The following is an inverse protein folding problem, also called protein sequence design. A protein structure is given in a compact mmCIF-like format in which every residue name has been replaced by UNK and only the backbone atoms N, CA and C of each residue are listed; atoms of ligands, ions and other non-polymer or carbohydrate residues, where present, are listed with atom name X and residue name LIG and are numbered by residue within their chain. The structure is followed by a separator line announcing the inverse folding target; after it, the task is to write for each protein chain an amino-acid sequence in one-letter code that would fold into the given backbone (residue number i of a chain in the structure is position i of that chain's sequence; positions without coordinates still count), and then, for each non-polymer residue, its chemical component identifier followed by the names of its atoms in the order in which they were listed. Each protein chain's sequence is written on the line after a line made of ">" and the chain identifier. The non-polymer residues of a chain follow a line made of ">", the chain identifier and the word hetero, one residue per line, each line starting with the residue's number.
data_IF_183268827325
#
_entry.id   IF_183268827325
#
_cell.length_a   1.000
_cell.length_b   1.000
_cell.length_c   1.000
_cell.angle_alpha   90.00
_cell.angle_beta   90.00
_cell.angle_gamma   90.00
#
_symmetry.space_group_name_H-M   'P 1'
#
loop_
_entity.id
_entity.type
_entity.pdbx_description
1 polymer ?
#
# COMPACT_ATOMS: atom_id res chain seq x y z
N UNK A 1 40.47 -39.35 14.21
CA UNK A 1 39.72 -38.10 13.59
C UNK A 1 39.73 -38.23 11.74
N UNK A 2 39.08 -39.53 11.73
CA UNK A 2 39.25 -40.54 10.36
C UNK A 2 37.59 -40.74 10.19
N UNK A 3 36.66 -40.70 11.38
CA UNK A 3 35.19 -41.23 11.36
C UNK A 3 34.52 -40.15 10.74
N UNK A 4 34.79 -39.14 10.85
CA UNK A 4 33.95 -37.58 10.41
C UNK A 4 33.97 -37.41 9.01
N UNK A 5 35.25 -37.23 8.59
CA UNK A 5 35.18 -37.01 6.89
C UNK A 5 34.57 -38.39 6.17
N UNK A 6 34.65 -39.44 6.55
CA UNK A 6 33.61 -40.54 5.69
C UNK A 6 32.05 -39.95 6.00
N UNK A 7 31.58 -39.21 6.75
CA UNK A 7 30.14 -39.02 6.64
C UNK A 7 29.75 -37.74 5.59
N UNK A 8 31.14 -37.35 5.35
CA UNK A 8 31.11 -35.72 4.29
C UNK A 8 30.29 -36.25 2.92
N UNK A 9 31.33 -37.45 2.51
CA UNK A 9 31.59 -37.79 1.33
C UNK A 9 30.29 -38.57 0.63
N UNK A 10 29.78 -39.35 1.92
CA UNK A 10 28.53 -40.02 1.26
C UNK A 10 27.63 -39.56 1.25
N UNK A 11 27.19 -38.18 1.76
CA UNK A 11 26.57 -37.34 1.72
C UNK A 11 26.45 -36.37 0.23
N UNK A 12 27.39 -36.58 -0.37
CA UNK A 12 28.01 -35.27 -1.61
C UNK A 12 27.05 -36.81 -2.81
N UNK A 13 27.72 -37.75 -2.73
CA UNK A 13 27.44 -38.78 -3.38
C UNK A 13 25.88 -39.29 -3.65
N UNK A 14 24.75 -39.27 -2.90
CA UNK A 14 23.36 -39.38 -2.40
C UNK A 14 22.69 -38.42 -3.26
N UNK A 15 23.61 -37.12 -3.05
CA UNK A 15 22.66 -35.90 -3.76
C UNK A 15 22.70 -36.12 -5.22
N UNK A 16 23.95 -36.22 -6.09
CA UNK A 16 24.01 -36.20 -7.38
C UNK A 16 23.31 -37.33 -8.09
N UNK A 17 22.82 -38.44 -7.17
CA UNK A 17 21.82 -39.33 -7.56
C UNK A 17 20.54 -39.20 -7.68
N UNK A 18 20.21 -38.26 -6.68
CA UNK A 18 19.11 -38.08 -6.74
C UNK A 18 18.05 -36.78 -8.17
N UNK A 19 19.19 -36.20 -8.23
CA UNK A 19 18.93 -35.02 -9.15
C UNK A 19 19.09 -35.10 -10.57
N UNK A 20 19.35 -36.81 -10.68
CA UNK A 20 19.84 -37.28 -12.25
C UNK A 20 18.37 -38.20 -12.46
N UNK A 21 17.23 -38.72 -11.13
CA UNK A 21 16.06 -39.07 -11.09
C UNK A 21 14.79 -38.00 -10.95
N UNK A 22 14.84 -36.72 -10.71
CA UNK A 22 14.05 -35.98 -11.16
C UNK A 22 13.71 -35.08 -11.96
N UNK A 23 15.52 -35.06 -12.73
CA UNK A 23 15.65 -34.40 -14.22
C UNK A 23 14.38 -35.44 -15.20
N UNK A 24 14.98 -37.18 -15.31
CA UNK A 24 14.42 -37.83 -16.55
C UNK A 24 12.87 -37.51 -16.25
N UNK A 25 11.84 -37.84 -14.97
CA UNK A 25 10.59 -37.52 -14.62
C UNK A 25 9.77 -36.65 -15.26
N UNK A 26 10.15 -34.98 -15.15
CA UNK A 26 9.66 -33.79 -15.83
C UNK A 26 9.65 -34.20 -17.19
N UNK A 27 10.78 -34.47 -17.90
CA UNK A 27 10.29 -34.81 -19.30
C UNK A 27 9.37 -35.55 -19.86
N UNK A 28 9.11 -36.56 -19.22
CA UNK A 28 7.89 -37.67 -19.49
C UNK A 28 6.51 -36.98 -19.29
N UNK A 29 6.19 -36.38 -18.73
CA UNK A 29 5.06 -35.18 -18.06
C UNK A 29 5.11 -33.87 -18.96
N UNK A 30 5.67 -33.23 -19.72
CA UNK A 30 5.49 -32.38 -20.54
C UNK A 30 5.05 -32.89 -21.97
N UNK A 31 4.99 -33.66 -22.10
CA UNK A 31 4.82 -34.47 -23.91
C UNK A 31 3.20 -34.80 -23.65
N UNK A 32 2.86 -35.48 -22.88
CA UNK A 32 1.23 -35.55 -22.91
C UNK A 32 0.35 -34.64 -23.16
N UNK A 33 0.40 -33.54 -22.64
CA UNK A 33 -0.73 -32.50 -22.66
C UNK A 33 -0.68 -31.52 -23.75
N UNK A 34 0.28 -31.48 -24.69
CA UNK A 34 0.55 -30.18 -25.65
C UNK A 34 -0.49 -30.87 -26.56
N UNK A 35 -1.28 -31.94 -27.12
CA UNK A 35 -2.25 -32.20 -27.64
C UNK A 35 -3.54 -31.68 -27.73
N UNK A 36 -4.18 -31.55 -26.37
CA UNK A 36 -5.42 -30.59 -26.12
C UNK A 36 -6.02 -29.43 -26.18
N UNK A 37 -5.04 -28.54 -26.37
CA UNK A 37 -5.32 -26.98 -26.04
C UNK A 37 -5.39 -26.38 -27.52
N UNK A 38 -5.86 -26.41 -28.42
CA UNK A 38 -5.93 -25.72 -29.57
C UNK A 38 -7.15 -24.98 -29.98
N UNK A 39 -8.04 -25.16 -29.06
CA UNK A 39 -9.59 -23.86 -29.03
C UNK A 39 -9.96 -23.60 -27.90
N UNK A 40 -9.75 -22.00 -27.71
CA UNK A 40 -10.74 -21.38 -27.34
C UNK A 40 -10.34 -19.74 -27.43
N UNK A 41 -10.96 -18.73 -28.13
CA UNK A 41 -10.74 -17.45 -27.79
C UNK A 41 -11.80 -16.99 -26.84
N UNK A 42 -11.75 -15.73 -26.13
CA UNK A 42 -12.16 -15.19 -25.38
C UNK A 42 -13.20 -13.94 -25.72
N UNK A 43 -14.52 -14.18 -25.37
CA UNK A 43 -15.57 -13.05 -25.64
C UNK A 43 -15.40 -11.46 -24.82
N UNK A 44 -15.87 -10.50 -25.82
CA UNK A 44 -15.47 -9.13 -25.34
C UNK A 44 -16.78 -8.60 -24.92
N UNK A 45 -16.77 -7.98 -23.37
CA UNK A 45 -17.79 -6.91 -22.96
C UNK A 45 -17.96 -5.71 -23.54
N UNK A 46 -19.69 -5.55 -23.22
CA UNK A 46 -20.14 -4.17 -23.65
C UNK A 46 -20.51 -3.20 -22.42
N UNK A 47 -20.25 -2.10 -23.17
CA UNK A 47 -20.34 -0.63 -22.17
C UNK A 47 -21.59 -0.09 -21.58
N UNK A 48 -21.08 0.56 -20.42
CA UNK A 48 -22.32 0.58 -19.23
C UNK A 48 -23.38 2.02 -19.83
N UNK A 49 -24.26 2.25 -20.17
CA UNK A 49 -25.60 3.21 -20.29
C UNK A 49 -25.30 4.04 -19.59
N UNK A 50 -25.72 5.46 -19.66
CA UNK A 50 -25.72 7.00 -18.57
C UNK A 50 -27.35 6.81 -18.85
N UNK A 51 -27.35 7.31 -17.40
CA UNK A 51 -29.24 7.51 -17.47
C UNK A 51 -29.05 8.83 -16.98
N UNK A 52 -30.08 10.10 -18.30
CA UNK A 52 -30.25 11.40 -17.82
C UNK A 52 -31.33 11.78 -17.07
N UNK A 53 -31.54 12.33 -15.51
CA UNK A 53 -32.60 12.69 -14.73
C UNK A 53 -33.15 14.01 -15.40
N UNK A 54 -34.58 14.14 -15.67
CA UNK A 54 -34.98 15.17 -16.39
C UNK A 54 -35.71 15.40 -15.28
N UNK A 55 -35.61 17.08 -15.44
CA UNK A 55 -35.57 18.13 -14.17
C UNK A 55 -37.51 18.44 -13.85
N UNK A 56 -37.62 18.15 -12.57
CA UNK A 56 -39.11 18.85 -11.95
C UNK A 56 -39.37 20.10 -12.30
N UNK A 57 -39.70 20.86 -13.02
CA UNK A 57 -40.29 22.42 -12.45
C UNK A 57 -41.59 22.25 -11.55
N UNK A 58 -41.13 22.99 -10.38
CA UNK A 58 -42.25 23.24 -9.61
C UNK A 58 -43.54 24.09 -9.46
N UNK A 59 -44.80 24.04 -9.48
CA UNK A 59 -45.82 24.42 -9.61
C UNK A 59 -45.54 25.70 -8.39
N UNK A 60 -45.74 27.02 -9.03
CA UNK A 60 -45.98 28.26 -7.75
C UNK A 60 -45.74 29.29 -8.55
N UNK A 61 -45.21 29.52 -9.55
CA UNK A 61 -44.56 31.28 -9.82
C UNK A 61 -45.67 31.60 -10.71
N UNK A 62 -47.06 31.53 -10.80
CA UNK A 62 -48.34 32.22 -11.68
C UNK A 62 -48.65 33.53 -11.32
N UNK A 63 -48.11 33.89 -10.06
CA UNK A 63 -49.14 35.01 -9.04
C UNK A 63 -48.48 36.44 -9.28
N UNK A 64 -47.26 36.92 -9.76
CA UNK A 64 -46.72 38.01 -10.07
C UNK A 64 -46.33 38.94 -10.99
N UNK A 65 -47.34 39.02 -11.97
CA UNK A 65 -47.42 39.41 -13.07
C UNK A 65 -48.59 40.66 -13.61
N UNK A 66 -49.12 41.35 -12.89
CA UNK A 66 -50.13 41.96 -12.99
C UNK A 66 -50.53 43.31 -12.33
N UNK A 67 -49.15 44.03 -12.00
CA UNK A 67 -49.14 46.07 -11.16
C UNK A 67 -47.74 46.75 -11.62
N UNK A 68 -47.96 46.84 -12.80
CA UNK A 68 -47.15 47.79 -13.30
C UNK A 68 -47.39 48.78 -15.06
N UNK A 69 -48.19 49.43 -15.01
CA UNK A 69 -48.47 50.24 -15.83
C UNK A 69 -48.82 51.74 -15.37
N UNK A 70 -48.15 52.46 -16.24
CA UNK A 70 -48.46 54.52 -15.68
C UNK A 70 -47.99 54.84 -14.68
N UNK A 71 -46.75 55.27 -14.90
CA UNK A 71 -46.01 56.36 -13.99
C UNK A 71 -45.00 56.94 -14.90
N UNK A 72 -45.52 57.77 -16.02
CA UNK A 72 -44.29 58.47 -17.20
C UNK A 72 -43.83 59.50 -16.64
N UNK A 73 -42.69 59.26 -15.58
CA UNK A 73 -41.39 60.21 -14.93
C UNK A 73 -40.75 60.64 -16.38
N UNK A 74 -40.72 61.60 -16.92
CA UNK A 74 -39.93 62.60 -17.36
C UNK A 74 -38.37 62.10 -16.75
N UNK A 75 -37.61 61.58 -16.61
CA UNK A 75 -36.19 61.28 -16.40
C UNK A 75 -35.55 62.10 -17.09
N UNK A 76 -35.87 63.39 -16.28
CA UNK A 76 -34.40 64.40 -16.25
C UNK A 76 -33.17 63.97 -16.71
N UNK A 77 -32.13 64.22 -17.55
CA UNK A 77 -31.06 63.69 -17.90
C UNK A 77 -30.02 63.97 -17.03
N UNK A 78 -29.45 63.61 -16.02
CA UNK A 78 -28.50 63.22 -14.96
C UNK A 78 -27.11 62.96 -16.11
N UNK A 79 -26.36 64.23 -15.68
CA UNK A 79 -25.13 64.53 -16.32
C UNK A 79 -24.02 63.52 -16.09
N UNK A 80 -23.60 63.14 -16.81
CA UNK A 80 -22.88 61.85 -17.35
C UNK A 80 -21.46 61.61 -16.29
N UNK A 81 -20.51 62.65 -15.77
CA UNK A 81 -19.58 62.58 -14.79
C UNK A 81 -20.02 62.23 -13.32
N UNK A 82 -21.41 62.84 -12.88
CA UNK A 82 -21.89 62.67 -11.76
C UNK A 82 -22.37 61.33 -11.32
N UNK A 83 -22.61 60.43 -12.26
CA UNK A 83 -22.91 59.05 -12.21
C UNK A 83 -22.16 58.29 -11.69
N UNK A 84 -20.48 58.29 -12.23
CA UNK A 84 -19.74 56.91 -12.11
C UNK A 84 -19.03 57.89 -10.67
N UNK A 85 -18.76 58.76 -10.30
CA UNK A 85 -18.58 59.24 -8.50
C UNK A 85 -19.33 58.15 -7.64
N UNK A 86 -20.72 58.71 -8.01
CA UNK A 86 -21.69 57.91 -7.06
C UNK A 86 -21.71 56.76 -7.03
N UNK A 87 -21.34 55.70 -8.08
CA UNK A 87 -21.04 54.25 -7.99
C UNK A 87 -19.59 54.02 -7.78
N UNK A 88 -18.83 55.01 -7.58
CA UNK A 88 -17.32 54.55 -6.45
C UNK A 88 -17.85 54.61 -5.07
N UNK A 89 -18.63 55.96 -4.83
CA UNK A 89 -18.73 55.88 -3.55
C UNK A 89 -19.53 54.90 -2.69
N UNK A 90 -20.09 54.28 -3.55
CA UNK A 90 -21.56 53.08 -3.23
C UNK A 90 -20.45 51.67 -3.06
N UNK A 91 -19.54 51.59 -3.84
CA UNK A 91 -18.25 50.58 -3.67
C UNK A 91 -17.46 50.63 -2.47
N UNK A 92 -16.60 51.72 -2.54
CA UNK A 92 -16.31 51.98 -1.20
C UNK A 92 -17.08 51.80 0.18
N UNK A 93 -18.07 52.69 0.28
CA UNK A 93 -18.99 51.87 1.41
C UNK A 93 -19.42 50.67 1.73
N UNK A 94 -19.23 49.87 0.46
CA UNK A 94 -19.66 48.77 0.46
C UNK A 94 -18.26 47.61 0.83
N UNK A 95 -17.33 47.97 0.44
CA UNK A 95 -15.95 47.67 1.21
C UNK A 95 -15.81 47.45 2.47
N UNK A 96 -15.69 48.92 2.55
CA UNK A 96 -15.44 49.10 4.22
C UNK A 96 -16.84 48.34 4.97
N UNK A 97 -17.74 48.41 4.81
CA UNK A 97 -18.55 47.62 5.72
C UNK A 97 -18.52 45.92 5.50
N UNK A 98 -17.81 45.66 4.37
CA UNK A 98 -17.57 43.91 4.31
C UNK A 98 -16.24 43.85 5.30
N UNK A 99 -15.05 44.90 5.09
CA UNK A 99 -13.77 44.66 5.80
C UNK A 99 -14.61 44.65 7.40
N UNK A 100 -15.10 45.69 7.76
CA UNK A 100 -15.52 45.52 9.44
C UNK A 100 -15.97 44.26 9.61
N UNK A 101 -17.50 43.97 8.91
CA UNK A 101 -17.78 42.54 8.93
C UNK A 101 -17.18 41.49 9.46
N UNK A 102 -16.01 41.51 8.53
CA UNK A 102 -14.44 40.14 8.80
C UNK A 102 -14.09 40.71 10.15
N UNK A 103 -13.14 41.77 10.21
CA UNK A 103 -12.51 41.99 11.58
C UNK A 103 -13.62 41.45 12.51
N UNK A 104 -14.52 41.89 13.20
CA UNK A 104 -15.45 41.05 14.08
C UNK A 104 -15.56 39.95 13.76
N UNK A 105 -16.10 39.28 12.89
CA UNK A 105 -16.27 37.89 12.64
C UNK A 105 -14.90 36.91 13.23
N UNK A 106 -13.75 37.64 12.56
CA UNK A 106 -12.52 37.12 13.14
C UNK A 106 -12.13 37.38 14.44
N UNK A 107 -12.16 38.69 15.53
CA UNK A 107 -12.35 38.63 16.43
C UNK A 107 -13.42 38.02 17.35
N UNK A 108 -14.65 37.67 17.04
CA UNK A 108 -15.24 37.23 17.66
C UNK A 108 -15.16 35.18 17.59
N UNK A 109 -14.28 35.06 16.14
CA UNK A 109 -13.57 33.36 16.06
C UNK A 109 -12.60 33.41 17.36
N UNK A 110 -11.44 34.34 17.46
CA UNK A 110 -10.15 34.30 18.37
C UNK A 110 -10.74 34.24 19.77
N UNK A 111 -11.69 35.36 19.50
CA UNK A 111 -12.33 34.96 21.24
C UNK A 111 -12.86 33.82 21.34
N UNK A 112 -13.71 33.22 20.70
CA UNK A 112 -14.07 31.89 21.02
C UNK A 112 -13.07 31.16 20.93
N UNK A 113 -11.96 30.94 20.34
CA UNK A 113 -10.77 29.88 19.98
C UNK A 113 -10.17 29.76 21.49
N UNK A 114 -10.11 31.13 22.36
CA UNK A 114 -9.82 31.27 23.92
C UNK A 114 -10.34 30.40 24.88
N UNK A 115 -11.76 30.33 24.44
CA UNK A 115 -12.48 29.45 25.43
C UNK A 115 -13.01 27.87 24.72
N UNK A 116 -12.52 27.90 24.04
CA UNK A 116 -12.67 26.62 23.21
C UNK A 116 -11.20 25.50 23.57
N UNK A 117 -10.01 26.01 24.23
CA UNK A 117 -8.10 25.29 24.28
C UNK A 117 -8.67 24.64 25.72
N UNK A 118 -9.74 25.26 26.58
CA UNK A 118 -9.61 24.22 27.83
C UNK A 118 -10.48 23.52 27.89
N UNK A 119 -12.03 23.12 26.99
CA UNK A 119 -12.74 22.27 26.60
C UNK A 119 -11.69 20.72 26.30
N UNK A 120 -10.97 21.55 25.11
CA UNK A 120 -9.95 20.41 24.31
C UNK A 120 -9.04 19.67 24.89
N UNK A 121 -8.90 20.45 26.23
CA UNK A 121 -7.54 19.63 27.16
C UNK A 121 -8.35 18.55 27.92
N UNK A 122 -9.44 19.42 28.10
CA UNK A 122 -10.64 18.34 29.01
C UNK A 122 -11.07 17.18 28.27
N UNK A 123 -11.24 17.27 26.94
CA UNK A 123 -11.79 15.96 26.21
C UNK A 123 -10.83 15.29 26.09
N UNK A 124 -9.69 15.51 25.44
CA UNK A 124 -8.10 15.04 25.50
C UNK A 124 -7.72 13.88 25.99
N UNK A 125 -7.92 14.70 27.86
CA UNK A 125 -7.87 13.98 29.10
C UNK A 125 -8.97 13.05 29.25
N UNK A 126 -9.84 13.04 29.25
CA UNK A 126 -11.32 12.15 29.17
C UNK A 126 -11.20 10.87 27.65
N UNK A 127 -10.36 11.07 27.20
CA UNK A 127 -10.14 10.45 25.97
C UNK A 127 -8.74 9.38 26.14
N UNK A 128 -7.56 9.81 26.79
CA UNK A 128 -6.81 9.23 27.74
C UNK A 128 -7.53 8.03 28.53
N UNK A 129 -8.39 8.77 29.70
CA UNK A 129 -9.13 7.69 30.90
C UNK A 129 -9.42 7.02 30.37
N UNK A 130 -10.23 6.87 29.34
CA UNK A 130 -11.04 5.76 28.80
C UNK A 130 -10.18 5.05 28.10
N UNK A 131 -9.17 5.40 27.91
CA UNK A 131 -8.34 4.29 27.15
C UNK A 131 -7.41 3.21 28.44
N UNK A 132 -7.16 4.22 29.64
CA UNK A 132 -6.72 3.39 30.81
C UNK A 132 -7.28 2.43 31.62
N UNK A 133 -8.51 3.12 31.88
CA UNK A 133 -9.45 2.75 33.14
C UNK A 133 -10.93 1.51 32.48
N UNK A 134 -10.77 0.43 32.17
CA UNK A 134 -11.65 -0.05 31.20
C UNK A 134 -12.94 -0.53 32.07
N UNK A 135 -12.68 -0.20 33.53
CA UNK A 135 -14.05 -0.15 33.80
C UNK A 135 -15.04 1.05 34.07
N UNK A 136 -14.79 2.25 33.75
CA UNK A 136 -15.38 3.67 33.55
C UNK A 136 -14.60 4.28 32.49
N UNK A 137 -14.83 3.42 31.37
CA UNK A 137 -14.70 3.73 29.52
C UNK A 137 -15.20 4.12 29.54
N UNK A 138 -16.67 4.40 29.24
CA UNK A 138 -17.77 4.42 28.90
C UNK A 138 -18.39 5.52 28.89
N UNK A 139 -18.19 6.04 30.69
CA UNK A 139 -18.57 6.89 31.12
C UNK A 139 -17.77 8.10 30.99
N UNK A 140 -16.19 7.92 30.70
CA UNK A 140 -15.38 8.93 30.36
C UNK A 140 -15.89 8.86 28.67
N UNK A 141 -15.66 8.07 27.51
CA UNK A 141 -16.15 8.22 26.36
C UNK A 141 -17.64 9.50 26.74
N UNK A 142 -18.37 8.38 27.26
CA UNK A 142 -19.78 10.01 27.23
C UNK A 142 -19.69 11.11 27.34
N UNK A 143 -18.91 11.43 28.90
CA UNK A 143 -18.58 12.66 28.77
C UNK A 143 -17.86 13.71 28.01
N UNK A 144 -16.66 12.78 27.22
CA UNK A 144 -16.23 13.55 26.06
C UNK A 144 -16.89 13.97 24.70
N UNK A 145 -18.16 12.50 24.65
CA UNK A 145 -19.10 13.14 23.25
C UNK A 145 -19.63 14.06 23.52
N UNK A 146 -20.16 14.46 24.91
CA UNK A 146 -21.09 15.75 25.19
C UNK A 146 -20.10 16.95 25.20
N UNK A 147 -18.73 16.88 25.70
CA UNK A 147 -18.00 17.92 25.45
C UNK A 147 -17.82 18.28 24.25
N UNK A 148 -17.75 17.35 23.23
CA UNK A 148 -17.32 17.33 21.63
C UNK A 148 -18.91 17.96 21.37
N UNK A 149 -19.93 17.76 21.67
CA UNK A 149 -21.46 18.35 20.83
C UNK A 149 -21.16 19.73 21.73
N UNK A 150 -20.60 20.26 22.51
CA UNK A 150 -21.27 21.46 22.81
C UNK A 150 -19.99 22.64 22.33
N UNK A 151 -18.82 21.96 22.07
CA UNK A 151 -17.57 22.50 21.51
C UNK A 151 -18.32 22.59 20.03
N UNK A 152 -19.03 21.82 19.14
CA UNK A 152 -19.50 22.29 18.09
C UNK A 152 -20.20 22.91 18.12
N UNK A 153 -21.29 23.08 18.59
CA UNK A 153 -22.46 24.26 19.05
C UNK A 153 -21.92 25.95 18.94
N UNK A 154 -20.69 25.77 20.29
CA UNK A 154 -19.80 27.01 20.07
C UNK A 154 -18.83 27.82 18.66
N UNK A 155 -18.12 26.38 17.72
CA UNK A 155 -17.19 26.61 16.83
C UNK A 155 -18.54 26.73 16.03
N UNK A 156 -19.75 26.61 15.74
CA UNK A 156 -21.07 26.94 14.76
C UNK A 156 -21.70 28.27 14.93
N UNK A 157 -21.52 28.94 15.85
CA UNK A 157 -22.09 30.09 16.69
C UNK A 157 -20.66 30.55 16.30
N UNK A 158 -19.60 30.73 16.49
CA UNK A 158 -18.26 31.28 15.95
C UNK A 158 -18.33 31.60 14.43
N UNK A 159 -18.66 30.89 13.56
CA UNK A 159 -18.49 29.97 12.60
C UNK A 159 -16.83 29.76 12.17
N UNK A 160 -16.48 28.66 12.51
CA UNK A 160 -15.40 28.29 12.72
C UNK A 160 -15.56 26.75 12.22
N UNK A 161 -14.97 26.35 11.50
CA UNK A 161 -14.49 24.81 10.51
C UNK A 161 -14.15 23.62 11.62
N UNK A 162 -15.25 23.43 12.19
CA UNK A 162 -15.56 22.67 13.39
C UNK A 162 -14.41 21.67 13.03
N UNK A 163 -14.32 20.97 11.90
CA UNK A 163 -12.89 19.80 11.15
C UNK A 163 -11.76 19.94 11.83
N UNK A 164 -11.44 21.04 11.13
CA UNK A 164 -9.82 21.84 11.56
C UNK A 164 -9.85 22.23 12.68
N UNK A 165 -10.99 22.85 13.36
CA UNK A 165 -10.76 22.63 14.65
C UNK A 165 -9.92 21.39 15.56
N UNK A 166 -10.88 20.38 15.34
CA UNK A 166 -10.22 19.26 15.85
C UNK A 166 -9.35 18.82 15.41
N UNK A 167 -9.24 18.77 14.19
CA UNK A 167 -7.43 18.44 13.70
C UNK A 167 -6.53 19.10 14.35
N UNK A 168 -6.49 20.19 14.74
CA UNK A 168 -5.60 20.97 15.68
C UNK A 168 -5.41 20.89 16.91
N UNK A 169 -6.49 20.06 17.52
CA UNK A 169 -6.92 20.12 18.82
C UNK A 169 -7.01 18.89 20.08
N UNK A 170 -7.18 17.81 19.00
CA UNK A 170 -8.14 16.69 19.39
C UNK A 170 -7.29 15.76 18.52
N UNK A 171 -6.70 14.78 19.85
CA UNK A 171 -5.85 13.37 19.38
C UNK A 171 -6.43 12.23 18.46
N UNK A 172 -7.70 12.47 18.19
CA UNK A 172 -8.46 11.61 17.93
C UNK A 172 -9.15 11.77 16.15
N UNK A 173 -8.65 10.87 15.47
CA UNK A 173 -9.03 11.11 14.14
C UNK A 173 -10.50 11.43 14.06
N UNK A 174 -10.46 12.41 13.27
CA UNK A 174 -12.21 13.16 12.40
C UNK A 174 -12.98 12.39 12.72
N UNK A 175 -12.73 11.06 11.96
CA UNK A 175 -13.98 10.21 11.89
C UNK A 175 -14.52 9.62 13.72
N UNK A 176 -13.43 9.57 14.26
CA UNK A 176 -14.12 9.37 15.66
C UNK A 176 -14.70 10.03 16.42
N UNK A 177 -14.15 11.34 16.20
CA UNK A 177 -15.01 12.39 16.72
C UNK A 177 -16.07 12.55 16.10
N UNK A 178 -16.32 12.09 14.76
CA UNK A 178 -18.15 12.49 14.42
C UNK A 178 -18.97 11.15 14.84
N UNK A 179 -18.21 9.85 15.11
CA UNK A 179 -19.14 9.02 15.35
C UNK A 179 -19.54 9.04 17.38
N UNK A 180 -18.61 9.87 17.45
CA UNK A 180 -18.95 10.39 19.30
C UNK A 180 -19.71 11.48 19.43
N UNK A 181 -19.20 12.75 18.31
CA UNK A 181 -21.03 13.93 18.62
C UNK A 181 -22.19 13.14 17.97
N UNK A 182 -21.95 11.99 17.10
CA UNK A 182 -23.13 11.74 16.47
C UNK A 182 -24.11 11.02 18.03
N UNK A 183 -23.29 10.42 18.77
CA UNK A 183 -24.19 9.77 20.03
C UNK A 183 -24.24 10.92 21.09
N UNK A 184 -23.35 11.71 21.19
CA UNK A 184 -24.14 12.87 21.76
C UNK A 184 -24.92 14.11 21.34
N UNK A 185 -25.36 13.68 20.42
CA UNK A 185 -26.59 14.11 19.55
C UNK A 185 -27.80 12.99 19.56
N UNK A 186 -27.77 11.96 20.01
CA UNK A 186 -29.09 10.88 20.05
C UNK A 186 -29.61 11.18 21.26
N UNK A 187 -31.11 10.86 21.43
CA UNK A 187 -31.88 11.25 22.39
C UNK A 187 -31.73 10.87 23.95
N UNK A 188 -30.80 9.55 23.60
CA UNK A 188 -30.15 8.85 24.96
C UNK A 188 -28.72 8.27 24.78
N UNK A 189 -27.91 9.20 24.92
CA UNK A 189 -26.47 9.30 24.66
C UNK A 189 -25.89 7.87 25.28
N UNK A 190 -26.66 7.40 26.37
CA UNK A 190 -25.94 5.75 27.12
C UNK A 190 -26.26 4.78 26.07
N UNK A 191 -27.50 5.00 25.70
CA UNK A 191 -27.84 3.87 25.01
C UNK A 191 -27.81 3.76 23.05
N UNK A 192 -27.38 5.15 22.92
CA UNK A 192 -26.58 4.71 21.64
C UNK A 192 -25.23 4.59 21.53
N UNK A 193 -24.45 4.85 22.47
CA UNK A 193 -22.95 4.15 22.75
C UNK A 193 -22.82 2.63 23.09
N UNK A 194 -23.77 2.00 23.40
CA UNK A 194 -24.28 0.68 23.81
C UNK A 194 -24.61 -0.26 22.44
N UNK A 195 -25.53 0.75 22.32
CA UNK A 195 -25.81 -0.03 20.20
C UNK A 195 -24.32 0.21 19.39
N UNK A 196 -23.88 1.46 19.68
CA UNK A 196 -22.51 1.32 18.80
C UNK A 196 -21.76 0.05 19.37
N UNK A 197 -21.55 -0.32 20.24
CA UNK A 197 -20.57 -1.62 20.60
C UNK A 197 -21.47 -2.96 19.95
N UNK A 198 -22.70 -2.85 20.53
CA UNK A 198 -23.46 -4.12 19.76
C UNK A 198 -23.25 -4.46 18.56
N UNK A 199 -23.42 -3.49 17.66
CA UNK A 199 -23.41 -2.86 16.36
C UNK A 199 -21.99 -3.52 15.86
N UNK A 200 -20.91 -2.99 16.38
CA UNK A 200 -19.79 -3.68 16.04
C UNK A 200 -19.15 -5.09 16.23
N UNK A 201 -19.62 -5.64 17.34
CA UNK A 201 -19.36 -6.76 17.93
C UNK A 201 -20.33 -7.73 16.98
N UNK A 202 -21.54 -7.36 16.47
CA UNK A 202 -22.29 -7.99 15.72
C UNK A 202 -21.61 -8.23 14.40
N UNK A 203 -21.36 -6.50 13.35
CA UNK A 203 -20.49 -6.99 12.55
C UNK A 203 -19.24 -7.56 12.29
N UNK A 204 -18.54 -7.69 13.63
CA UNK A 204 -17.37 -8.23 13.74
C UNK A 204 -17.52 -9.63 13.33
N UNK A 205 -18.46 -10.25 14.08
CA UNK A 205 -18.98 -12.02 14.26
C UNK A 205 -19.29 -11.82 13.18
N UNK A 206 -20.11 -11.05 12.57
CA UNK A 206 -20.79 -11.87 10.65
C UNK A 206 -19.59 -11.65 9.57
N UNK A 207 -18.51 -10.63 10.07
CA UNK A 207 -17.27 -10.76 8.92
C UNK A 207 -16.20 -11.85 9.30
N UNK A 208 -16.05 -12.17 10.33
CA UNK A 208 -15.77 -13.42 10.99
C UNK A 208 -16.48 -14.66 10.84
N UNK A 209 -17.18 -15.18 10.58
CA UNK A 209 -18.09 -15.94 9.98
C UNK A 209 -17.96 -16.32 8.15
N UNK A 210 -17.91 -14.90 7.82
CA UNK A 210 -17.53 -15.24 6.17
C UNK A 210 -16.46 -15.14 6.08
N UNK A 211 -15.42 -15.33 6.45
CA UNK A 211 -13.84 -15.48 6.67
C UNK A 211 -13.90 -17.20 6.49
N UNK A 212 -14.63 -16.94 7.66
CA UNK A 212 -14.57 -18.61 7.84
C UNK A 212 -15.61 -19.75 6.66
N UNK A 213 -16.29 -19.03 6.66
CA UNK A 213 -17.23 -19.66 5.04
C UNK A 213 -16.18 -19.57 4.10
N UNK A 214 -15.39 -18.44 3.95
CA UNK A 214 -14.31 -18.75 2.19
C UNK A 214 -13.22 -19.06 2.75
N UNK A 215 -13.04 -19.36 3.58
CA UNK A 215 -11.53 -20.51 4.25
C UNK A 215 -12.71 -22.27 3.75
N UNK A 216 -13.16 -22.43 4.13
CA UNK A 216 -14.28 -23.66 4.04
C UNK A 216 -14.17 -24.03 2.81
N UNK A 217 -14.68 -22.92 1.68
CA UNK A 217 -15.15 -23.04 0.44
C UNK A 217 -13.93 -22.96 -0.45
N UNK A 218 -12.90 -22.83 0.07
CA UNK A 218 -11.29 -23.15 -0.02
C UNK A 218 -10.82 -23.93 0.61
N UNK A 219 -11.34 -24.71 0.77
CA UNK A 219 -10.52 -26.42 1.40
C UNK A 219 -9.50 -26.37 0.59
N UNK A 220 -8.29 -26.61 1.29
CA UNK A 220 -7.12 -26.57 0.87
C UNK A 220 -7.07 -27.80 0.12
N UNK A 221 -6.65 -27.91 -1.18
CA UNK A 221 -6.07 -29.02 -2.01
C UNK A 221 -5.41 -30.07 -1.00
N UNK A 222 -5.69 -31.13 -0.42
CA UNK A 222 -5.36 -32.14 0.49
C UNK A 222 -4.26 -31.57 1.29
N UNK A 223 -3.95 -31.49 2.65
CA UNK A 223 -3.16 -30.68 3.91
C UNK A 223 -1.45 -31.32 3.12
N UNK A 224 -0.99 -30.68 2.16
CA UNK A 224 0.56 -31.29 2.12
C UNK A 224 1.19 -31.06 3.52
N UNK A 225 1.85 -32.39 3.57
CA UNK A 225 2.27 -32.27 5.35
C UNK A 225 3.52 -31.76 5.33
N UNK A 226 4.23 -30.79 3.95
CA UNK A 226 5.67 -30.32 4.02
C UNK A 226 5.27 -28.79 3.55
N UNK A 227 6.26 -28.07 3.55
CA UNK A 227 5.85 -26.60 3.26
C UNK A 227 6.83 -26.80 1.78
N UNK A 228 7.04 -27.99 1.06
CA UNK A 228 7.63 -27.84 -0.44
C UNK A 228 6.74 -28.67 -1.11
N UNK A 229 5.87 -29.89 -0.25
CA UNK A 229 4.48 -30.31 -1.00
C UNK A 229 3.01 -29.20 -1.68
N UNK A 230 3.08 -28.31 -0.50
CA UNK A 230 2.05 -26.94 -0.75
C UNK A 230 2.93 -26.22 -1.67
N UNK A 231 3.86 -25.89 -1.87
CA UNK A 231 4.59 -25.11 -2.80
C UNK A 231 4.54 -26.20 -4.46
N UNK A 232 4.63 -27.37 -4.35
CA UNK A 232 4.59 -28.22 -5.33
C UNK A 232 2.95 -28.05 -5.40
N UNK A 233 2.05 -28.36 -5.41
CA UNK A 233 0.51 -28.41 -5.44
C UNK A 233 0.13 -26.77 -5.41
N UNK A 234 0.64 -26.14 -5.21
CA UNK A 234 0.50 -24.73 -6.18
C UNK A 234 0.64 -24.43 -6.86
N UNK A 235 2.07 -24.46 -7.32
CA UNK A 235 2.76 -24.76 -8.49
C UNK A 235 1.69 -25.78 -9.66
N UNK A 236 1.33 -26.65 -9.66
CA UNK A 236 0.99 -27.22 -10.45
C UNK A 236 -0.89 -26.96 -10.36
N UNK A 237 -1.26 -26.00 -9.24
CA UNK A 237 -2.64 -25.52 -9.15
C UNK A 237 -2.94 -23.94 -10.41
N UNK A 238 -1.86 -23.59 -10.27
CA UNK A 238 -1.14 -22.04 -11.65
C UNK A 238 -1.71 -22.28 -13.11
N UNK A 239 -2.29 -21.89 -13.89
CA UNK A 239 -1.79 -21.71 -15.24
C UNK A 239 -0.56 -21.65 -15.40
N UNK A 240 -0.01 -22.50 -16.63
CA UNK A 240 1.20 -22.57 -17.13
C UNK A 240 2.14 -21.37 -17.17
N UNK A 241 1.53 -20.38 -17.72
CA UNK A 241 2.31 -18.88 -17.76
C UNK A 241 1.85 -18.20 -16.70
N UNK A 242 1.56 -18.46 -15.44
CA UNK A 242 1.35 -17.61 -14.67
C UNK A 242 2.30 -18.53 -13.32
N UNK A 243 2.49 -19.98 -13.08
CA UNK A 243 3.50 -20.86 -13.20
C UNK A 243 4.63 -20.52 -13.24
N UNK A 244 5.09 -20.51 -14.99
CA UNK A 244 6.44 -19.97 -15.23
C UNK A 244 6.72 -18.65 -14.88
N UNK A 245 5.64 -17.94 -14.51
CA UNK A 245 6.20 -16.40 -14.44
C UNK A 245 6.60 -16.60 -12.93
N UNK A 246 5.88 -17.30 -11.67
CA UNK A 246 6.52 -17.31 -10.59
C UNK A 246 7.54 -17.73 -9.88
N UNK A 247 8.12 -19.15 -10.95
CA UNK A 247 9.14 -19.70 -10.98
C UNK A 247 10.25 -19.17 -11.63
N UNK A 248 9.92 -18.33 -12.39
CA UNK A 248 11.14 -17.07 -13.17
C UNK A 248 11.74 -15.76 -12.02
N UNK A 249 10.28 -15.58 -11.10
CA UNK A 249 10.44 -14.68 -10.47
C UNK A 249 10.91 -15.02 -8.99
N UNK A 250 11.21 -16.07 -8.57
CA UNK A 250 11.94 -16.90 -7.26
C UNK A 250 13.64 -17.29 -7.92
N UNK A 251 12.90 -17.58 -9.39
CA UNK A 251 14.76 -18.11 -9.53
C UNK A 251 15.89 -17.25 -9.57
N UNK A 252 15.65 -15.85 -10.50
CA UNK A 252 16.48 -14.61 -10.59
C UNK A 252 17.27 -14.31 -9.71
N UNK A 253 16.14 -14.12 -8.22
CA UNK A 253 17.54 -13.04 -6.94
C UNK A 253 18.26 -14.36 -6.99
N UNK A 254 18.00 -15.63 -7.20
CA UNK A 254 19.31 -16.57 -6.58
C UNK A 254 20.01 -16.95 -7.98
N UNK A 255 20.04 -15.88 -8.71
CA UNK A 255 21.25 -16.03 -10.08
C UNK A 255 21.00 -17.30 -10.85
N UNK A 256 19.89 -17.78 -10.96
CA UNK A 256 19.24 -19.38 -11.62
C UNK A 256 18.40 -18.65 -12.68
N UNK A 257 18.52 -19.56 -14.09
CA UNK A 257 17.75 -19.16 -15.05
C UNK A 257 16.92 -19.96 -15.20
N UNK A 258 15.18 -20.02 -15.63
CA UNK A 258 14.35 -21.21 -15.89
C UNK A 258 14.22 -21.14 -17.06
N UNK A 259 14.97 -22.30 -18.04
CA UNK A 259 15.16 -22.97 -18.81
C UNK A 259 14.25 -23.77 -19.49
N UNK A 260 13.93 -23.61 -20.69
CA UNK A 260 12.66 -24.90 -21.22
C UNK A 260 14.04 -26.38 -21.48
N UNK A 261 12.95 -27.37 -21.06
CA UNK A 261 13.52 -28.66 -21.42
C UNK A 261 14.07 -29.17 -22.32
N UNK A 262 13.61 -28.43 -23.91
CA UNK A 262 14.68 -28.58 -24.83
C UNK A 262 15.97 -28.05 -24.71
N UNK A 263 15.98 -26.47 -23.92
CA UNK A 263 17.27 -25.86 -23.95
C UNK A 263 18.20 -26.58 -22.58
N UNK A 264 17.16 -26.79 -21.65
CA UNK A 264 17.75 -27.84 -20.46
C UNK A 264 18.83 -28.97 -21.29
N UNK A 265 18.27 -29.85 -21.93
CA UNK A 265 18.92 -31.00 -23.01
C UNK A 265 20.16 -30.74 -23.43
N UNK A 266 19.64 -29.47 -24.43
CA UNK A 266 20.98 -28.75 -25.48
C UNK A 266 22.46 -28.02 -24.53
N UNK A 267 22.19 -27.89 -23.49
CA UNK A 267 22.64 -27.14 -22.15
C UNK A 267 23.76 -28.04 -21.55
N UNK A 268 23.10 -29.70 -21.29
CA UNK A 268 23.21 -30.67 -20.64
C UNK A 268 24.06 -31.86 -21.54
N UNK A 269 23.78 -31.36 -22.89
CA UNK A 269 24.22 -32.12 -23.96
C UNK A 269 25.87 -31.22 -24.03
N UNK A 270 25.90 -29.86 -24.04
CA UNK A 270 27.11 -29.33 -24.54
C UNK A 270 28.61 -29.22 -23.07
N UNK A 271 27.59 -29.64 -22.11
CA UNK A 271 28.00 -30.03 -21.13
C UNK A 271 29.14 -31.45 -21.05
N UNK A 272 28.68 -32.23 -21.82
CA UNK A 272 29.11 -33.54 -21.97
C UNK A 272 30.12 -33.85 -22.89
N UNK A 273 30.00 -32.70 -24.14
CA UNK A 273 30.86 -33.03 -25.61
C UNK A 273 32.35 -31.62 -24.54
N UNK A 274 31.78 -30.83 -23.70
CA UNK A 274 32.95 -30.04 -23.12
C UNK A 274 33.52 -30.00 -22.00
N UNK A 275 34.04 -31.26 -21.53
CA UNK A 275 34.61 -31.53 -19.93
C UNK A 275 35.63 -30.87 -19.87
N UNK A 276 35.94 -29.58 -20.49
CA UNK A 276 37.58 -28.90 -20.59
C UNK A 276 37.45 -27.75 -20.41
N UNK A 277 35.91 -26.92 -20.27
CA UNK A 277 36.43 -25.46 -19.88
C UNK A 277 36.11 -25.52 -18.42
N UNK A 278 36.07 -26.24 -17.36
CA UNK A 278 36.44 -26.01 -16.42
C UNK A 278 38.07 -26.02 -15.97
N UNK A 279 38.94 -25.47 -15.61
CA UNK A 279 40.31 -25.56 -15.11
C UNK A 279 40.14 -26.46 -13.96
N UNK A 280 40.72 -28.00 -13.85
CA UNK A 280 40.67 -28.72 -12.59
C UNK A 280 41.09 -28.37 -11.61
N UNK A 281 41.04 -28.38 -10.36
CA UNK A 281 41.66 -28.08 -8.78
C UNK A 281 42.93 -27.83 -9.39
N UNK A 282 43.72 -29.00 -9.77
CA UNK A 282 45.09 -28.92 -9.98
C UNK A 282 45.84 -27.91 -11.13
N UNK A 283 45.06 -27.53 -12.09
CA UNK A 283 45.50 -26.52 -13.54
C UNK A 283 45.00 -25.12 -12.68
N UNK A 284 43.82 -24.99 -11.93
CA UNK A 284 43.82 -23.39 -11.37
C UNK A 284 44.83 -23.27 -10.13
N UNK A 285 45.24 -24.08 -9.38
CA UNK A 285 46.39 -24.33 -8.33
C UNK A 285 47.55 -23.75 -9.50
N UNK A 286 48.39 -24.46 -9.96
CA UNK A 286 49.18 -23.96 -10.62
C UNK A 286 48.52 -23.02 -11.50
N UNK A 287 47.96 -22.45 -12.17
CA UNK A 287 47.53 -21.28 -12.79
C UNK A 287 47.80 -20.02 -11.33
N UNK A 288 47.47 -20.27 -10.03
CA UNK A 288 47.14 -19.29 -8.88
C UNK A 288 48.48 -19.00 -8.88
N UNK A 289 49.38 -20.55 -8.46
CA UNK A 289 51.09 -20.30 -8.42
C UNK A 289 51.91 -19.89 -9.13
N UNK A 290 51.63 -19.72 -10.32
CA UNK A 290 52.24 -18.86 -11.33
C UNK A 290 51.99 -17.61 -11.78
N UNK A 291 50.67 -16.79 -11.13
CA UNK A 291 50.56 -15.35 -10.90
C UNK A 291 51.60 -14.97 -10.18
N UNK A 292 52.14 -13.51 -10.32
CA UNK A 292 52.48 -12.73 -9.52
C UNK A 292 51.88 -12.71 -8.16
N UNK A 293 52.59 -12.34 -7.05
CA UNK A 293 52.32 -11.66 -5.67
C UNK A 293 51.32 -10.66 -5.84
N UNK A 294 50.78 -9.66 -6.82
CA UNK A 294 49.89 -8.98 -6.58
C UNK A 294 48.89 -9.45 -7.08
N UNK A 295 48.69 -10.11 -8.26
CA UNK A 295 47.34 -11.29 -8.68
C UNK A 295 47.12 -11.91 -8.00
N UNK A 296 48.05 -12.41 -7.51
CA UNK A 296 47.01 -13.82 -6.44
C UNK A 296 46.33 -12.82 -5.37
N UNK A 297 46.83 -11.96 -4.95
CA UNK A 297 46.08 -11.05 -3.81
C UNK A 297 44.83 -10.49 -3.87
N UNK A 298 44.86 -9.99 -5.52
CA UNK A 298 43.54 -9.50 -6.32
C UNK A 298 42.77 -10.38 -7.01
N UNK A 299 43.07 -11.76 -7.22
CA UNK A 299 42.00 -12.93 -7.35
C UNK A 299 41.61 -13.11 -5.74
N UNK A 300 42.26 -13.32 -4.68
CA UNK A 300 41.91 -13.47 -3.31
C UNK A 300 40.87 -12.69 -3.25
N UNK A 301 40.93 -11.31 -3.23
CA UNK A 301 39.66 -10.27 -2.92
C UNK A 301 38.65 -10.71 -3.70
N UNK A 302 39.10 -10.95 -5.09
CA UNK A 302 37.71 -10.87 -5.83
C UNK A 302 37.47 -11.95 -5.74
N UNK A 303 37.87 -13.33 -5.31
CA UNK A 303 36.84 -14.95 -4.94
C UNK A 303 36.09 -14.12 -3.33
N UNK A 304 37.26 -13.68 -2.55
CA UNK A 304 36.18 -13.44 -1.21
C UNK A 304 34.88 -12.45 -1.27
N UNK A 305 35.33 -11.21 -2.26
CA UNK A 305 33.61 -10.75 -2.72
C UNK A 305 32.89 -11.47 -3.53
N UNK A 306 32.97 -12.52 -4.12
CA UNK A 306 32.06 -13.21 -4.64
C UNK A 306 31.41 -14.48 -3.53
N UNK A 307 31.79 -14.39 -2.59
CA UNK A 307 31.10 -15.13 -1.70
C UNK A 307 30.77 -14.31 -0.46
N UNK A 308 30.66 -12.95 -0.25
CA UNK A 308 30.29 -11.88 0.47
C UNK A 308 31.49 -12.09 1.69
N UNK A 309 32.67 -12.21 2.15
CA UNK A 309 33.32 -12.71 2.89
C UNK A 309 34.22 -11.46 2.63
N UNK A 310 35.24 -10.83 3.81
CA UNK A 310 36.17 -9.82 3.26
C UNK A 310 37.21 -10.36 4.27
N UNK A 311 38.62 -9.45 2.69
CA UNK A 311 40.17 -10.39 3.42
C UNK A 311 40.64 -9.22 4.29
N UNK A 312 40.38 -9.81 5.84
CA UNK A 312 41.31 -8.83 6.98
C UNK A 312 42.47 -8.68 6.77
N UNK A 313 43.28 -7.67 6.03
CA UNK A 313 44.54 -7.13 5.97
C UNK A 313 44.59 -5.73 5.34
N UNK A 314 44.99 -4.71 5.80
CA UNK A 314 45.34 -3.37 5.21
C UNK A 314 46.77 -3.36 4.63
N UNK A 315 46.88 -4.44 3.36
CA UNK A 315 47.85 -4.27 2.43
C UNK A 315 47.41 -3.36 1.31
N UNK A 316 47.59 -1.90 1.46
CA UNK A 316 47.34 -0.73 0.41
C UNK A 316 48.58 -0.91 -1.19
N UNK A 317 48.22 -1.72 -2.05
CA UNK A 317 49.41 -1.73 -3.10
C UNK A 317 47.56 -0.80 -4.18
N UNK A 318 47.77 0.68 -4.13
CA UNK A 318 46.92 1.36 -4.66
C UNK A 318 46.73 1.58 -6.17
N UNK A 319 47.92 0.79 -6.84
CA UNK A 319 48.29 1.03 -8.09
C UNK A 319 48.15 0.07 -9.33
N UNK A 320 47.65 -1.67 -8.87
CA UNK A 320 47.46 -2.33 -10.10
C UNK A 320 45.94 -2.66 -9.69
N UNK A 321 44.46 -2.78 -9.75
CA UNK A 321 43.54 -3.46 -10.01
C UNK A 321 42.92 -4.00 -11.31
N UNK A 322 43.10 -2.84 -12.15
CA UNK A 322 43.07 -3.17 -13.82
C UNK A 322 42.76 -4.38 -14.53
N UNK A 323 44.08 -5.28 -14.14
CA UNK A 323 45.01 -6.23 -15.13
C UNK A 323 44.84 -7.87 -15.11
N UNK A 324 43.22 -7.91 -14.14
CA UNK A 324 43.33 -9.44 -14.21
C UNK A 324 43.46 -10.09 -16.13
N UNK A 325 44.01 -10.93 -15.91
CA UNK A 325 44.56 -11.47 -17.59
C UNK A 325 43.45 -12.59 -17.91
N UNK A 326 42.79 -12.42 -19.26
CA UNK A 326 41.90 -12.74 -19.88
C UNK A 326 41.51 -13.86 -19.83
N UNK A 327 42.91 -14.85 -19.66
CA UNK A 327 42.13 -16.11 -19.46
C UNK A 327 41.83 -16.76 -18.15
N UNK A 328 41.89 -15.95 -17.25
CA UNK A 328 41.02 -16.36 -16.14
C UNK A 328 39.86 -15.50 -15.68
N UNK A 329 39.11 -14.84 -16.91
CA UNK A 329 37.94 -14.08 -16.46
C UNK A 329 37.15 -14.94 -17.10
N UNK A 330 35.93 -16.41 -15.93
CA UNK A 330 34.80 -16.47 -16.94
C UNK A 330 33.88 -15.67 -16.74
N UNK A 331 33.43 -15.64 -18.20
CA UNK A 331 32.08 -14.72 -18.48
C UNK A 331 31.31 -15.27 -17.67
N UNK A 332 30.38 -14.50 -17.03
CA UNK A 332 29.21 -14.54 -16.26
C UNK A 332 27.90 -15.11 -17.05
#
# INVERSE_FOLDING_TARGET
>A
MTALRMRRVLRQINFENELEFTAVMLVKFATSRKERYRMKKPAKKKPRKQIRRKGHKLPGDAGRSAAKMKGGRSRAAVPPGKKQEALQDQADKREMVKRDAKAKVEADAKAMMKQLAPVAKEINVKIKLAAKLDGKADDHRLSAALLLESARRRCKEAKIAFEKWCEDNVEKSYDEVRKLVAIAQAPQPAKALADLRSGAAARNRKLRARQKVSRDATAPASRAETPWEAADALVESLPDREALSLIEARAKPLGMVVVSETDANVLAQSKKDDPSEFATVDELESGFLSLKASDQYSFVQWAATQIGAEVAGDFSMEEHLTDIPDHLRVEP
#
